data_IF_781281793587
#
_entry.id   IF_781281793587
#
_cell.length_a   1.000
_cell.length_b   1.000
_cell.length_c   1.000
_cell.angle_alpha   90.00
_cell.angle_beta   90.00
_cell.angle_gamma   90.00
#
_symmetry.space_group_name_H-M   'P 1'
#
loop_
_entity.id
_entity.type
_entity.pdbx_description
1 polymer ?
#
# COMPACT_ATOMS: atom_id res chain seq x y z
N UNK A 1 17.79 -47.69 37.15
CA UNK A 1 18.75 -46.92 35.98
C UNK A 1 18.26 -45.80 34.98
N UNK A 2 18.15 -44.43 35.24
CA UNK A 2 17.11 -43.60 35.00
C UNK A 2 17.99 -42.73 33.99
N UNK A 3 17.76 -41.98 32.74
CA UNK A 3 18.13 -41.28 31.70
C UNK A 3 18.99 -41.44 30.88
N UNK A 4 18.48 -41.52 29.21
CA UNK A 4 18.43 -40.45 28.83
C UNK A 4 19.61 -40.07 27.72
N UNK A 5 18.97 -39.85 26.43
CA UNK A 5 20.28 -39.24 25.52
C UNK A 5 19.48 -38.83 24.34
N UNK A 6 18.58 -38.41 23.65
CA UNK A 6 17.84 -38.10 22.68
C UNK A 6 18.54 -36.82 22.21
N UNK A 7 19.92 -37.07 21.27
CA UNK A 7 20.41 -35.99 20.59
C UNK A 7 19.59 -35.08 19.95
N UNK A 8 18.74 -33.87 20.62
CA UNK A 8 18.21 -33.02 19.39
C UNK A 8 19.00 -32.32 19.13
N UNK A 9 19.64 -31.60 18.09
CA UNK A 9 20.16 -30.59 17.41
C UNK A 9 19.08 -29.73 17.20
N UNK A 10 19.25 -28.78 18.14
CA UNK A 10 18.64 -27.13 18.17
C UNK A 10 19.15 -26.23 17.12
N UNK A 11 18.53 -26.64 15.86
CA UNK A 11 18.15 -25.27 15.04
C UNK A 11 18.06 -23.91 15.16
N UNK A 12 19.13 -23.04 15.79
CA UNK A 12 18.91 -21.73 16.01
C UNK A 12 19.18 -21.26 14.67
N UNK A 13 17.99 -20.93 14.40
CA UNK A 13 17.49 -19.99 13.19
C UNK A 13 16.95 -18.62 13.35
N UNK A 14 17.91 -17.89 13.53
CA UNK A 14 17.67 -16.34 13.85
C UNK A 14 16.70 -15.42 13.77
N UNK A 15 15.61 -15.79 14.08
CA UNK A 15 14.44 -14.51 13.66
C UNK A 15 14.02 -13.78 12.14
N UNK A 16 13.45 -14.80 11.50
CA UNK A 16 13.01 -13.92 10.12
C UNK A 16 11.62 -13.70 11.47
N UNK A 17 12.13 -11.93 11.22
CA UNK A 17 10.77 -11.15 11.53
C UNK A 17 10.04 -11.65 10.30
N UNK A 18 8.62 -12.03 10.33
CA UNK A 18 7.73 -12.10 9.46
C UNK A 18 7.54 -10.64 8.55
N UNK A 19 7.98 -10.50 7.59
CA UNK A 19 7.54 -9.42 6.87
C UNK A 19 5.94 -9.48 6.63
N UNK A 20 5.80 -8.51 7.39
CA UNK A 20 4.18 -8.34 8.20
C UNK A 20 3.57 -8.62 6.64
N UNK A 21 2.27 -9.02 6.88
CA UNK A 21 1.69 -9.42 5.45
C UNK A 21 1.57 -8.18 4.60
N UNK A 22 2.12 -7.80 3.58
CA UNK A 22 2.06 -6.54 2.94
C UNK A 22 0.35 -6.48 1.98
N UNK A 23 -0.42 -5.94 2.27
CA UNK A 23 -1.70 -6.09 1.72
C UNK A 23 -1.90 -6.85 0.25
N UNK A 24 -1.76 -7.27 0.09
CA UNK A 24 -1.68 -7.21 -1.58
C UNK A 24 -3.44 -6.21 -2.22
N UNK A 25 -2.70 -5.79 -3.27
CA UNK A 25 -3.09 -3.94 -3.55
C UNK A 25 -4.70 -4.98 -4.13
N UNK A 26 -5.60 -4.86 -3.37
CA UNK A 26 -6.63 -5.08 -4.69
C UNK A 26 -6.68 -4.69 -5.31
N UNK A 27 -7.76 -5.83 -6.57
CA UNK A 27 -7.62 -5.31 -8.17
C UNK A 27 -8.22 -3.95 -8.27
N UNK A 28 -7.20 -3.03 -8.70
CA UNK A 28 -7.82 -1.80 -9.04
C UNK A 28 -7.08 -0.49 -8.17
N UNK A 29 -6.21 -1.06 -7.17
CA UNK A 29 -5.62 -0.45 -6.70
C UNK A 29 -4.17 0.35 -7.13
N UNK A 30 -4.11 1.54 -6.97
CA UNK A 30 -3.00 2.55 -7.77
C UNK A 30 -2.45 3.10 -6.44
N UNK A 31 -0.94 3.19 -6.86
CA UNK A 31 -0.36 4.73 -6.23
C UNK A 31 -0.69 5.61 -6.26
N UNK A 32 -0.63 6.42 -5.49
CA UNK A 32 -0.71 8.13 -5.26
C UNK A 32 -0.02 8.68 -5.94
N UNK A 33 1.41 8.18 -6.50
CA UNK A 33 2.29 9.31 -7.46
C UNK A 33 1.76 8.49 -9.11
N UNK A 34 1.30 7.06 -9.58
CA UNK A 34 1.11 6.69 -10.30
C UNK A 34 -0.43 7.39 -10.99
N UNK A 35 -1.19 7.67 -10.04
CA UNK A 35 -2.47 8.51 -10.35
C UNK A 35 -2.49 9.56 -10.49
N UNK A 36 -1.15 10.92 -10.03
CA UNK A 36 -1.38 12.30 -10.21
C UNK A 36 -0.46 11.80 -11.39
N UNK A 37 0.37 10.99 -11.82
CA UNK A 37 0.68 11.25 -13.43
C UNK A 37 -0.30 11.02 -14.08
N UNK A 38 -1.07 9.86 -13.91
CA UNK A 38 -2.16 9.81 -14.75
C UNK A 38 -3.35 10.73 -15.43
N UNK A 39 -3.44 11.79 -14.19
CA UNK A 39 -4.22 12.90 -13.82
C UNK A 39 -3.57 13.81 -14.65
N UNK A 40 -2.47 14.22 -14.82
CA UNK A 40 -1.76 15.25 -15.43
C UNK A 40 -1.87 16.30 -14.10
N UNK A 41 -1.45 15.93 -12.90
CA UNK A 41 -1.58 16.91 -11.76
C UNK A 41 -0.15 17.19 -11.09
N UNK A 42 -0.19 17.72 -10.25
CA UNK A 42 0.85 17.36 -9.86
C UNK A 42 0.97 16.95 -8.03
N UNK A 43 1.25 16.36 -7.31
CA UNK A 43 1.41 15.60 -6.72
C UNK A 43 0.97 15.92 -5.86
N UNK A 44 1.36 16.86 -4.63
CA UNK A 44 0.69 17.84 -3.80
C UNK A 44 -0.79 18.20 -3.84
N UNK A 45 -1.18 18.43 -5.17
CA UNK A 45 -2.47 18.93 -5.48
C UNK A 45 -3.09 17.89 -5.53
N UNK A 46 -2.72 16.19 -5.78
CA UNK A 46 -3.45 15.29 -5.53
C UNK A 46 -3.21 14.94 -4.24
N UNK A 47 -2.71 14.95 -3.39
CA UNK A 47 -2.88 15.08 -1.68
C UNK A 47 -3.44 15.86 -0.56
N UNK A 48 -4.16 17.34 -1.73
CA UNK A 48 -4.67 18.05 -1.37
C UNK A 48 -6.45 16.99 -1.51
N UNK A 49 -6.07 16.93 -2.21
CA UNK A 49 -7.32 16.23 -3.18
C UNK A 49 -8.01 15.08 -2.19
N UNK A 50 -7.16 14.14 -2.09
CA UNK A 50 -7.17 13.02 -1.00
C UNK A 50 -7.40 13.24 0.31
N UNK A 51 -6.76 14.76 0.73
CA UNK A 51 -7.18 14.86 2.02
C UNK A 51 -8.42 15.79 2.54
N UNK A 52 -8.95 16.66 1.02
CA UNK A 52 -10.47 16.53 1.41
C UNK A 52 -11.61 15.78 1.18
N UNK A 53 -11.26 14.18 0.84
CA UNK A 53 -12.04 13.10 0.93
C UNK A 53 -12.09 12.34 2.10
N UNK A 54 -11.08 12.77 3.01
CA UNK A 54 -10.77 12.62 4.21
C UNK A 54 -9.75 11.33 4.33
N UNK A 55 -9.05 10.73 3.43
CA UNK A 55 -8.03 10.10 3.77
C UNK A 55 -6.77 11.35 3.48
N UNK A 56 -6.03 10.71 4.89
CA UNK A 56 -5.04 11.66 5.82
C UNK A 56 -3.89 10.52 5.60
N UNK A 57 -2.70 10.92 5.63
CA UNK A 57 -1.26 10.55 5.58
C UNK A 57 -1.00 9.89 4.43
N UNK A 58 -1.73 9.87 3.48
CA UNK A 58 -1.15 9.42 2.06
C UNK A 58 0.46 10.09 1.81
N UNK A 59 0.91 9.09 1.53
CA UNK A 59 2.38 9.20 0.78
C UNK A 59 2.41 9.08 -0.53
N UNK A 60 3.16 9.62 -1.04
CA UNK A 60 3.25 9.08 -2.92
C UNK A 60 3.15 7.40 -3.00
N UNK A 61 3.73 6.64 -2.45
CA UNK A 61 3.28 5.02 -2.10
C UNK A 61 2.47 4.80 -1.99
N UNK A 62 1.84 5.42 -1.04
CA UNK A 62 0.08 5.19 -0.78
C UNK A 62 -0.38 4.01 -1.90
N UNK A 63 -1.45 3.17 -1.35
CA UNK A 63 -1.87 2.39 -2.48
C UNK A 63 -3.67 3.37 -2.32
N UNK A 64 -4.09 3.73 -3.22
CA UNK A 64 -5.57 4.57 -3.49
C UNK A 64 -6.38 3.40 -4.19
N UNK A 65 -7.85 2.99 -3.40
CA UNK A 65 -8.43 2.02 -3.85
C UNK A 65 -9.04 2.61 -5.24
N UNK A 66 -9.47 1.96 -5.88
CA UNK A 66 -10.18 2.30 -7.66
C UNK A 66 -11.18 3.03 -7.27
N UNK A 67 -12.41 3.12 -6.41
CA UNK A 67 -13.58 4.14 -6.42
C UNK A 67 -12.92 5.45 -5.65
N UNK A 68 -11.46 5.59 -4.94
CA UNK A 68 -11.32 6.94 -4.69
C UNK A 68 -10.48 7.33 -5.49
N UNK A 69 -10.12 6.72 -6.50
CA UNK A 69 -9.23 7.16 -7.62
C UNK A 69 -10.59 8.10 -8.76
N UNK A 70 -11.67 7.01 -8.80
CA UNK A 70 -12.68 7.36 -9.36
C UNK A 70 -13.33 8.77 -9.03
N UNK A 71 -13.60 8.82 -7.73
CA UNK A 71 -13.79 10.37 -7.14
C UNK A 71 -13.25 11.09 -7.17
N UNK A 72 -12.08 11.15 -7.16
CA UNK A 72 -11.03 12.47 -7.51
C UNK A 72 -10.97 12.73 -8.96
N UNK A 73 -10.73 11.99 -9.79
CA UNK A 73 -11.16 12.04 -11.14
C UNK A 73 -12.77 12.61 -11.10
N UNK A 74 -13.55 12.68 -10.65
CA UNK A 74 -15.31 13.23 -10.91
C UNK A 74 -14.64 14.65 -10.77
N UNK A 75 -14.16 14.96 -8.82
CA UNK A 75 -13.85 16.23 -8.58
C UNK A 75 -13.07 16.64 -9.20
N UNK A 76 -11.92 16.41 -9.79
CA UNK A 76 -10.98 17.29 -10.88
C UNK A 76 -11.64 17.92 -12.34
N UNK A 77 -12.81 16.59 -12.66
CA UNK A 77 -13.65 17.03 -13.76
C UNK A 77 -12.42 16.29 -14.84
N UNK A 78 -11.69 15.56 -14.78
CA UNK A 78 -10.44 14.81 -15.12
C UNK A 78 -10.13 13.31 -15.57
N UNK A 79 -10.35 12.72 -16.97
CA UNK A 79 -10.41 11.36 -17.12
C UNK A 79 -8.97 10.77 -16.45
N UNK A 80 -8.52 9.91 -16.20
CA UNK A 80 -7.30 9.27 -16.56
C UNK A 80 -6.66 8.63 -17.52
N UNK A 81 -5.52 9.31 -18.35
CA UNK A 81 -4.92 9.60 -19.16
C UNK A 81 -4.72 7.83 -19.55
N UNK A 82 -5.30 7.06 -20.70
CA UNK A 82 -4.72 5.35 -20.66
C UNK A 82 -3.37 5.46 -20.87
#
# INVERSE_FOLDING_TARGET
>A
MSGNGTNITAHRDEGSVPLGRVPLPRRGALRVYCLAEQLGISLPELLEELHDLGIRGCTPSSLVDEWIAAEVCERLGRQPVR
#
